data_IF_165718193435
#
_entry.id   IF_165718193435
#
_cell.length_a   1.000
_cell.length_b   1.000
_cell.length_c   1.000
_cell.angle_alpha   90.00
_cell.angle_beta   90.00
_cell.angle_gamma   90.00
#
_symmetry.space_group_name_H-M   'P 1'
#
loop_
_entity.id
_entity.type
_entity.pdbx_description
1 polymer ?
#
# COMPACT_ATOMS: atom_id res chain seq x y z
N UNK A 1 -11.23 -6.69 9.17
CA UNK A 1 -12.14 -5.72 9.77
C UNK A 1 -13.18 -5.37 8.43
N UNK A 2 -14.68 -4.65 8.86
CA UNK A 2 -15.20 -4.31 7.23
C UNK A 2 -15.35 -2.66 7.21
N UNK A 3 -14.62 -2.64 5.82
CA UNK A 3 -15.23 -0.91 5.47
C UNK A 3 -15.99 -0.89 4.80
N UNK A 4 -16.79 0.36 4.51
CA UNK A 4 -18.28 0.30 3.76
C UNK A 4 -18.18 1.48 2.79
N UNK A 5 -18.16 0.95 1.53
CA UNK A 5 -17.53 2.07 0.19
C UNK A 5 -18.80 2.85 -0.84
N UNK A 6 -19.82 3.00 -0.16
CA UNK A 6 -21.07 3.19 -0.77
C UNK A 6 -21.98 2.21 -0.29
N UNK A 7 -22.74 1.17 -1.31
CA UNK A 7 -23.66 0.27 -0.98
C UNK A 7 -22.57 -1.08 -0.71
N UNK A 8 -21.18 -1.37 -1.05
CA UNK A 8 -20.36 -1.88 -1.10
C UNK A 8 -19.16 -2.34 0.35
N UNK A 9 -19.45 -3.34 0.88
CA UNK A 9 -18.70 -3.57 1.77
C UNK A 9 -17.20 -4.70 1.63
N UNK A 10 -16.38 -3.76 2.03
CA UNK A 10 -15.19 -4.45 1.81
C UNK A 10 -14.31 -5.28 3.21
N UNK A 11 -13.97 -6.55 3.48
CA UNK A 11 -13.17 -7.07 4.35
C UNK A 11 -11.87 -6.76 4.14
N UNK A 12 -11.15 -5.86 5.13
CA UNK A 12 -9.77 -6.02 5.38
C UNK A 12 -8.61 -7.06 4.68
N UNK A 13 -9.42 -8.14 5.67
CA UNK A 13 -8.24 -9.81 5.55
C UNK A 13 -8.61 -10.41 4.44
N UNK A 14 -10.10 -10.29 3.44
CA UNK A 14 -9.48 -10.76 2.37
C UNK A 14 -8.87 -10.25 1.32
N UNK A 15 -8.42 -8.87 1.41
CA UNK A 15 -7.61 -7.73 0.82
C UNK A 15 -6.74 -8.84 1.14
N UNK A 16 -6.31 -8.42 2.23
CA UNK A 16 -4.88 -9.29 3.01
C UNK A 16 -4.78 -10.25 2.33
N UNK A 17 -5.53 -11.11 2.69
CA UNK A 17 -5.00 -12.69 1.91
C UNK A 17 -4.90 -12.90 -0.08
N UNK A 18 -6.14 -11.91 -0.55
CA UNK A 18 -5.51 -11.67 -2.06
C UNK A 18 -4.04 -10.85 -2.10
N UNK A 19 -3.89 -10.19 -1.68
CA UNK A 19 -2.36 -9.35 -1.43
C UNK A 19 -1.65 -10.36 -1.11
N UNK A 20 -1.21 -11.12 -0.48
CA UNK A 20 -0.51 -12.58 -0.27
C UNK A 20 -0.34 -13.40 -0.74
N UNK A 21 -1.64 -13.99 -1.36
CA UNK A 21 -1.95 -15.24 -2.20
C UNK A 21 -1.53 -15.56 -3.72
N UNK A 22 -2.13 -14.14 -4.32
CA UNK A 22 -2.29 -13.86 -5.43
C UNK A 22 -0.85 -12.93 -6.22
N UNK A 23 -0.71 -12.01 -5.24
CA UNK A 23 0.77 -11.07 -5.90
C UNK A 23 1.80 -10.91 -5.15
N UNK A 24 2.12 -12.14 -4.30
CA UNK A 24 3.43 -12.38 -3.16
C UNK A 24 3.71 -11.05 -2.01
N UNK A 25 2.55 -10.31 -2.19
CA UNK A 25 2.68 -8.67 -1.77
C UNK A 25 2.69 -9.10 0.15
N UNK A 26 3.44 -8.99 0.97
CA UNK A 26 3.66 -9.61 2.42
C UNK A 26 2.86 -8.24 3.17
N UNK A 27 1.93 -8.19 3.43
CA UNK A 27 1.15 -7.22 4.85
C UNK A 27 1.85 -7.73 6.16
N UNK A 28 2.90 -6.33 6.09
CA UNK A 28 3.64 -5.99 7.44
C UNK A 28 2.67 -6.15 8.82
N UNK A 29 1.79 -4.61 8.39
CA UNK A 29 0.64 -4.26 9.41
C UNK A 29 -0.68 -3.37 8.66
N UNK A 30 -1.60 -4.16 9.59
CA UNK A 30 -2.60 -3.50 9.25
C UNK A 30 -3.33 -2.23 9.64
N UNK A 31 -2.71 -1.01 9.29
CA UNK A 31 -2.76 0.45 9.88
C UNK A 31 -4.60 0.53 9.91
N UNK A 32 -5.47 0.25 8.97
CA UNK A 32 -7.15 0.74 8.90
C UNK A 32 -7.46 1.27 10.24
N UNK A 33 -7.29 0.23 11.54
CA UNK A 33 -7.29 0.79 13.17
C UNK A 33 -7.39 2.01 13.11
N UNK A 34 -5.50 2.29 12.83
CA UNK A 34 -5.43 3.28 13.38
C UNK A 34 -5.32 4.49 12.45
N UNK A 35 -6.54 4.88 11.74
CA UNK A 35 -6.85 5.59 10.89
C UNK A 35 -8.21 6.45 11.65
N UNK A 36 -8.61 5.80 12.53
CA UNK A 36 -9.72 6.04 13.12
C UNK A 36 -11.22 6.17 12.55
N UNK A 37 -11.14 5.71 11.46
CA UNK A 37 -12.15 5.42 9.83
C UNK A 37 -12.66 4.78 9.52
N UNK A 38 -13.79 4.08 9.49
CA UNK A 38 -14.82 3.47 8.71
C UNK A 38 -14.22 3.12 7.19
N UNK A 39 -14.66 4.20 6.59
CA UNK A 39 -14.05 4.26 5.31
C UNK A 39 -12.85 4.19 4.47
N UNK A 40 -11.76 4.07 5.36
CA UNK A 40 -10.50 3.78 5.07
C UNK A 40 -10.04 2.29 5.07
N UNK A 41 -9.36 1.66 4.20
CA UNK A 41 -8.11 0.60 4.20
C UNK A 41 -6.85 1.21 4.15
N UNK A 42 -6.00 0.91 4.99
CA UNK A 42 -4.84 1.16 4.82
C UNK A 42 -4.04 -0.25 5.42
N UNK A 43 -3.17 -0.29 4.64
CA UNK A 43 -2.12 -1.57 5.20
C UNK A 43 -0.27 -0.81 4.67
N UNK A 44 0.23 -1.59 5.47
CA UNK A 44 1.58 -1.56 5.14
C UNK A 44 2.00 -3.01 5.08
N UNK A 45 2.96 -2.59 3.75
CA UNK A 45 3.27 -4.11 2.65
C UNK A 45 5.09 -4.14 2.53
N UNK A 46 5.17 -4.92 1.64
CA UNK A 46 6.42 -5.38 1.82
C UNK A 46 6.27 -6.06 0.54
N UNK A 47 7.03 -6.00 -0.10
CA UNK A 47 7.14 -6.43 -1.82
C UNK A 47 9.03 -7.00 -2.03
N UNK A 48 9.15 -7.83 -2.54
CA UNK A 48 10.45 -8.41 -2.25
C UNK A 48 11.13 -8.15 -3.67
N UNK A 49 12.31 -7.77 -3.87
CA UNK A 49 12.97 -7.71 -5.29
C UNK A 49 12.80 -8.77 -6.26
N UNK A 50 12.43 -10.30 -6.24
CA UNK A 50 11.72 -11.14 -6.77
C UNK A 50 10.17 -10.67 -7.34
N UNK A 51 9.80 -10.64 -6.57
CA UNK A 51 8.05 -10.14 -6.93
C UNK A 51 7.80 -8.84 -7.89
N UNK A 52 9.20 -7.71 -7.96
CA UNK A 52 9.20 -6.53 -8.56
C UNK A 52 9.86 -6.34 -9.90
N UNK A 53 10.41 -7.69 -10.17
CA UNK A 53 11.97 -8.35 -11.24
C UNK A 53 13.02 -6.71 -10.96
N UNK A 54 13.54 -6.91 -10.01
CA UNK A 54 14.39 -5.98 -10.03
C UNK A 54 16.12 -6.74 -9.56
N UNK A 55 16.90 -6.27 -10.07
CA UNK A 55 17.91 -6.47 -9.89
C UNK A 55 18.37 -6.26 -8.48
N UNK A 56 19.40 -6.77 -8.05
CA UNK A 56 20.31 -5.90 -6.73
C UNK A 56 20.32 -4.50 -7.44
N UNK A 57 20.29 -3.52 -6.16
CA UNK A 57 20.55 -2.16 -6.66
C UNK A 57 21.46 -1.68 -4.92
N UNK A 58 22.35 -0.89 -5.39
CA UNK A 58 22.70 0.01 -4.42
C UNK A 58 21.92 0.77 -3.92
N UNK A 59 21.42 1.03 -2.37
CA UNK A 59 20.38 1.53 -1.55
C UNK A 59 21.24 3.40 -1.42
N UNK A 60 22.75 3.44 -1.59
CA UNK A 60 23.47 4.33 -0.85
C UNK A 60 23.42 5.51 -2.50
N UNK A 61 23.26 4.74 -3.79
CA UNK A 61 22.72 5.01 -4.71
C UNK A 61 21.39 5.61 -4.76
N UNK A 62 21.57 7.19 -5.10
CA UNK A 62 19.84 7.73 -4.91
C UNK A 62 19.02 6.86 -5.96
N UNK A 63 19.79 7.27 -7.23
CA UNK A 63 19.28 6.76 -8.28
C UNK A 63 18.57 5.55 -8.49
N UNK A 64 19.52 4.60 -7.94
CA UNK A 64 18.77 3.28 -7.88
C UNK A 64 17.98 2.66 -6.91
N UNK A 65 18.13 3.54 -5.57
CA UNK A 65 16.95 3.89 -5.12
C UNK A 65 15.77 3.98 -5.17
N UNK A 66 15.60 5.36 -5.86
CA UNK A 66 14.25 6.28 -6.40
C UNK A 66 13.98 4.98 -7.47
N UNK A 67 14.87 4.44 -8.39
CA UNK A 67 13.98 3.68 -9.56
C UNK A 67 13.67 2.41 -9.01
N UNK A 68 13.91 2.00 -7.55
CA UNK A 68 13.69 0.56 -7.20
C UNK A 68 12.49 1.30 -6.46
N UNK A 69 12.18 2.01 -5.74
CA UNK A 69 10.83 2.76 -5.22
C UNK A 69 10.02 2.92 -6.25
N UNK A 70 9.80 3.55 -7.17
CA UNK A 70 9.12 3.88 -8.35
C UNK A 70 8.44 2.56 -8.87
N UNK A 71 9.78 1.66 -9.25
CA UNK A 71 9.10 0.58 -9.28
C UNK A 71 8.21 -0.39 -8.72
N UNK A 72 7.81 0.12 -7.52
CA UNK A 72 7.53 -1.21 -6.32
C UNK A 72 6.00 -0.15 -5.96
N UNK A 73 6.34 1.51 -6.09
CA UNK A 73 4.82 2.15 -6.47
C UNK A 73 3.96 2.06 -8.00
N UNK A 74 4.42 1.92 -8.74
CA UNK A 74 4.33 1.47 -10.39
C UNK A 74 3.49 -0.10 -10.23
N UNK A 75 3.85 -1.03 -9.30
CA UNK A 75 3.53 -2.35 -9.22
C UNK A 75 2.52 -2.45 -8.16
N UNK A 76 2.61 -2.30 -7.23
CA UNK A 76 1.18 -2.06 -6.46
C UNK A 76 0.16 -0.58 -6.54
N UNK A 77 0.31 0.08 -7.51
CA UNK A 77 -0.61 0.91 -7.84
C UNK A 77 -1.51 -0.10 -9.25
N UNK A 78 -0.72 -0.70 -9.84
CA UNK A 78 -1.51 -1.63 -10.87
C UNK A 78 -1.90 -2.83 -10.17
N UNK A 79 -1.67 -3.30 -9.13
CA UNK A 79 -2.41 -3.90 -8.26
C UNK A 79 -3.51 -3.52 -7.34
N UNK A 80 -3.43 -2.27 -6.80
CA UNK A 80 -4.61 -2.22 -6.46
C UNK A 80 -5.67 -2.03 -7.53
N UNK A 81 -5.71 -1.31 -8.74
CA UNK A 81 -6.41 -1.20 -9.95
C UNK A 81 -7.18 -2.52 -10.41
N UNK A 82 -6.68 -3.68 -10.25
CA UNK A 82 -6.60 -4.99 -10.55
C UNK A 82 -8.10 -5.46 -9.26
N UNK A 83 -7.59 -5.28 -7.80
CA UNK A 83 -8.51 -5.15 -6.84
C UNK A 83 -10.13 -4.56 -7.43
N UNK A 84 -10.19 -4.11 -8.59
CA UNK A 84 -11.56 -3.49 -8.52
C UNK A 84 -12.15 -2.92 -7.45
N UNK A 85 -12.13 -2.39 -6.74
CA UNK A 85 -12.29 -1.58 -4.90
C UNK A 85 -13.48 -0.26 -5.88
N UNK A 86 -14.82 -0.61 -6.03
CA UNK A 86 -15.69 0.06 -6.48
C UNK A 86 -15.60 1.33 -5.51
N UNK A 87 -15.90 2.69 -5.57
CA UNK A 87 -16.61 3.65 -5.31
C UNK A 87 -14.67 4.47 -4.50
N UNK A 88 -13.85 3.81 -5.06
CA UNK A 88 -12.93 4.39 -4.11
C UNK A 88 -11.98 5.00 -4.84
N UNK A 89 -11.13 5.70 -4.51
CA UNK A 89 -9.91 6.37 -4.68
C UNK A 89 -8.35 5.58 -3.90
N UNK A 90 -7.44 5.65 -4.30
CA UNK A 90 -6.41 5.04 -3.40
C UNK A 90 -4.95 6.17 -3.95
N UNK A 91 -4.13 5.59 -2.52
CA UNK A 91 -2.98 6.15 -2.67
C UNK A 91 -2.08 5.30 -2.51
N UNK A 92 -0.73 5.05 -2.72
CA UNK A 92 0.45 4.02 -2.53
C UNK A 92 1.80 5.22 -2.71
N UNK A 93 2.69 4.74 -1.65
CA UNK A 93 4.00 5.28 -1.52
C UNK A 93 5.45 4.26 -1.06
N UNK A 94 5.79 3.73 -1.66
CA UNK A 94 6.72 3.60 -1.35
C UNK A 94 7.38 4.03 -0.74
N UNK A 95 8.55 3.60 0.50
CA UNK A 95 9.33 4.97 1.79
C UNK A 95 10.78 4.07 1.24
N UNK A 96 10.98 2.53 1.97
CA UNK A 96 12.44 2.14 2.52
C UNK A 96 12.45 1.14 1.94
N UNK A 97 13.84 0.76 1.99
CA UNK A 97 14.18 -1.14 1.79
C UNK A 97 14.50 -1.44 3.46
N UNK A 98 14.45 -2.63 2.90
CA UNK A 98 14.28 -3.35 4.79
C UNK A 98 15.87 -4.62 4.17
N UNK A 99 16.83 -4.30 4.12
CA UNK A 99 17.90 -5.35 3.86
C UNK A 99 17.40 -6.45 4.28
N UNK A 100 17.06 -7.25 5.51
CA UNK A 100 17.19 -7.79 6.65
C UNK A 100 16.08 -8.85 6.17
N UNK A 101 15.17 -8.47 5.54
CA UNK A 101 14.00 -8.97 5.02
C UNK A 101 13.97 -8.80 3.93
N UNK A 102 14.60 -8.22 2.81
CA UNK A 102 15.19 -7.82 1.50
C UNK A 102 13.68 -7.82 0.48
N UNK A 103 13.20 -7.02 1.43
CA UNK A 103 11.77 -6.23 0.84
C UNK A 103 11.35 -4.73 1.03
N UNK A 104 10.95 -4.04 0.07
CA UNK A 104 10.58 -2.10 -0.27
C UNK A 104 9.66 -2.84 0.03
N UNK A 105 9.13 -1.63 1.09
CA UNK A 105 8.17 -0.58 1.83
C UNK A 105 7.24 -0.11 1.28
N UNK A 106 6.08 -0.24 1.22
CA UNK A 106 5.15 0.36 0.65
C UNK A 106 3.41 0.82 1.71
N UNK A 107 3.38 1.67 1.77
CA UNK A 107 2.13 2.30 2.33
C UNK A 107 0.98 1.90 1.46
N UNK A 108 -0.12 1.67 1.28
CA UNK A 108 -1.78 2.06 0.66
C UNK A 108 -2.78 2.27 1.56
N UNK A 109 -3.53 3.08 0.71
CA UNK A 109 -4.96 3.20 1.39
C UNK A 109 -5.75 3.94 0.30
N UNK A 110 -6.70 2.95 0.49
CA UNK A 110 -7.95 3.17 -0.26
C UNK A 110 -9.12 3.52 0.48
N UNK A 111 -9.77 4.42 -0.05
CA UNK A 111 -10.85 5.15 0.99
C UNK A 111 -12.05 5.16 -0.23
N UNK A 112 -12.62 5.63 0.23
CA UNK A 112 -14.41 6.00 0.12
C UNK A 112 -14.05 7.16 -0.93
N UNK A 113 -14.85 7.32 -1.93
CA UNK A 113 -14.51 8.42 -3.06
C UNK A 113 -14.95 9.92 -2.73
N UNK A 114 -16.08 9.72 -2.01
CA UNK A 114 -16.81 10.83 -1.56
C UNK A 114 -15.98 11.18 -0.54
N UNK A 115 -15.55 10.95 0.65
CA UNK A 115 -14.61 11.03 1.39
C UNK A 115 -13.01 11.57 1.59
N UNK A 116 -12.73 10.80 0.34
CA UNK A 116 -11.57 10.85 -0.03
C UNK A 116 -10.67 12.49 -0.84
N UNK A 117 -11.38 12.66 -1.30
CA UNK A 117 -11.00 13.97 -2.01
C UNK A 117 -10.34 14.84 -0.93
N UNK A 118 -11.06 15.05 -0.08
CA UNK A 118 -10.87 15.70 1.05
C UNK A 118 -9.49 15.43 1.72
N UNK A 119 -9.87 14.05 1.79
CA UNK A 119 -8.70 13.26 3.36
C UNK A 119 -7.71 12.42 3.30
N UNK A 120 -7.61 11.90 2.10
CA UNK A 120 -6.87 10.94 1.55
C UNK A 120 -5.54 11.62 2.10
N UNK A 121 -5.29 12.84 0.95
CA UNK A 121 -3.56 13.42 1.11
C UNK A 121 -3.30 13.53 3.10
N UNK A 122 -4.98 13.85 3.67
CA UNK A 122 -3.87 14.05 5.16
C UNK A 122 -3.43 12.63 6.06
N UNK A 123 -4.29 11.85 6.16
CA UNK A 123 -4.10 10.74 6.23
C UNK A 123 -2.99 10.09 5.92
N UNK A 124 -2.96 9.82 4.65
CA UNK A 124 -1.52 9.37 3.91
C UNK A 124 -0.16 10.06 4.46
N UNK A 125 -0.27 11.45 4.43
CA UNK A 125 0.62 12.13 5.27
C UNK A 125 0.81 11.66 6.61
N UNK A 126 -0.51 11.51 7.60
CA UNK A 126 0.23 10.78 9.07
C UNK A 126 0.75 9.44 9.04
N UNK A 127 0.38 8.90 7.89
CA UNK A 127 0.48 7.42 7.97
C UNK A 127 1.97 7.19 7.34
N UNK A 128 2.25 7.88 6.43
CA UNK A 128 3.74 7.88 6.32
C UNK A 128 4.33 8.45 7.32
N UNK A 129 4.27 9.73 7.70
CA UNK A 129 5.09 10.07 9.33
C UNK A 129 5.44 8.89 10.45
N UNK A 130 4.04 8.59 10.97
CA UNK A 130 4.18 7.64 11.84
C UNK A 130 5.33 6.40 11.84
N UNK A 131 5.35 6.02 10.31
CA UNK A 131 5.78 4.77 10.25
C UNK A 131 7.02 4.60 8.80
N UNK A 132 7.45 5.63 9.22
CA UNK A 132 8.93 5.72 8.33
C UNK A 132 10.07 5.55 9.36
#
# INVERSE_FOLDING_TARGET
MFQVFGNEVYSTDEICKILQNEYGITVITDLTKSTDRDDVIALKCGISKDVLNIADFDMQNENDFENALEKCNSYMSGIIDKLDIKYSLNKCQAYKYDEHNNYIKVIICIMYIETARKKLNDIFKRLLKNND
#
